data_IF_232930389986
#
_entry.id   IF_232930389986
#
_cell.length_a   1.000
_cell.length_b   1.000
_cell.length_c   1.000
_cell.angle_alpha   90.00
_cell.angle_beta   90.00
_cell.angle_gamma   90.00
#
_symmetry.space_group_name_H-M   'P 1'
#
loop_
_entity.id
_entity.type
_entity.pdbx_description
1 polymer ?
#
# COMPACT_ATOMS: atom_id res chain seq x y z
N UNK A 1 -21.16 11.88 8.60
CA UNK A 1 -20.33 10.56 7.91
C UNK A 1 -18.79 10.76 8.50
N UNK A 2 -18.72 11.87 9.26
CA UNK A 2 -17.13 11.68 9.60
C UNK A 2 -17.26 10.77 10.56
N UNK A 3 -17.73 10.32 11.46
CA UNK A 3 -18.09 9.34 12.51
C UNK A 3 -17.71 7.85 11.90
N UNK A 4 -18.57 7.51 10.64
CA UNK A 4 -18.39 5.86 9.67
C UNK A 4 -17.14 6.34 9.27
N UNK A 5 -16.07 7.41 8.98
CA UNK A 5 -15.10 7.51 8.11
C UNK A 5 -14.07 6.59 9.07
N UNK A 6 -13.94 7.77 10.29
CA UNK A 6 -13.60 6.96 11.57
C UNK A 6 -13.40 5.70 11.94
N UNK A 7 -14.89 5.53 12.16
CA UNK A 7 -14.66 3.58 12.50
C UNK A 7 -14.21 2.91 10.75
N UNK A 8 -14.34 3.44 9.82
CA UNK A 8 -13.69 2.19 8.91
C UNK A 8 -12.56 2.46 9.03
N UNK A 9 -12.06 3.57 9.45
CA UNK A 9 -10.32 3.85 9.28
C UNK A 9 -10.00 2.94 10.47
N UNK A 10 -10.01 2.46 12.07
CA UNK A 10 -10.14 1.76 12.51
C UNK A 10 -10.40 0.90 12.85
N UNK A 11 -11.26 0.29 12.04
CA UNK A 11 -11.04 -0.81 11.33
C UNK A 11 -10.24 -1.41 10.78
N UNK A 12 -10.46 -0.76 9.53
CA UNK A 12 -9.31 -1.23 8.46
C UNK A 12 -7.55 -1.01 8.72
N UNK A 13 -7.33 -0.29 10.02
CA UNK A 13 -6.40 -0.50 10.18
C UNK A 13 -6.11 -1.55 11.53
N UNK A 14 -7.01 -1.76 12.26
CA UNK A 14 -6.76 -3.10 13.10
C UNK A 14 -7.13 -4.58 12.63
N UNK A 15 -7.73 -4.45 11.48
CA UNK A 15 -7.69 -5.81 10.63
C UNK A 15 -6.22 -5.82 9.70
N UNK A 16 -6.05 -4.60 8.96
CA UNK A 16 -4.74 -4.50 8.09
C UNK A 16 -3.71 -4.91 8.57
N UNK A 17 -3.28 -4.72 9.94
CA UNK A 17 -2.03 -4.35 10.87
C UNK A 17 -2.03 -4.99 12.15
N UNK A 18 -2.83 -4.99 12.64
CA UNK A 18 -3.34 -5.35 14.59
C UNK A 18 -3.72 -6.67 14.03
N UNK A 19 -4.61 -7.26 13.83
CA UNK A 19 -4.74 -9.19 13.40
C UNK A 19 -3.83 -9.81 12.91
N UNK A 20 -3.62 -8.99 11.31
CA UNK A 20 -2.81 -9.73 10.31
C UNK A 20 -1.40 -9.69 10.95
N UNK A 21 -0.57 -8.76 11.74
CA UNK A 21 0.43 -8.98 12.40
C UNK A 21 0.36 -10.23 13.82
N UNK A 22 -0.67 -10.29 14.47
CA UNK A 22 -0.71 -11.18 15.49
C UNK A 22 -1.22 -12.32 14.97
N UNK A 23 -1.75 -12.77 13.89
CA UNK A 23 -1.87 -14.22 12.93
C UNK A 23 -0.54 -14.50 12.63
N UNK A 24 0.16 -13.77 12.10
CA UNK A 24 1.30 -14.19 11.88
C UNK A 24 2.97 -14.37 12.67
N UNK A 25 2.74 -13.28 13.51
CA UNK A 25 3.59 -14.20 14.52
C UNK A 25 2.91 -15.72 15.42
N UNK A 26 1.76 -15.59 15.36
CA UNK A 26 1.49 -16.96 15.84
C UNK A 26 1.56 -18.10 14.94
N UNK A 27 1.69 -18.05 13.62
CA UNK A 27 1.90 -19.04 12.68
C UNK A 27 3.59 -19.14 11.92
N UNK A 28 4.00 -17.77 12.36
CA UNK A 28 5.34 -18.41 12.14
C UNK A 28 6.97 -18.14 13.06
N UNK A 29 6.69 -17.50 14.54
CA UNK A 29 7.36 -16.85 15.17
C UNK A 29 7.37 -15.28 15.56
N UNK A 30 7.50 -15.18 14.07
CA UNK A 30 8.05 -13.98 13.53
C UNK A 30 6.77 -12.66 13.19
N UNK A 31 7.49 -11.37 13.75
CA UNK A 31 5.99 -10.59 13.67
C UNK A 31 5.83 -9.88 12.12
N UNK A 32 6.81 -10.11 10.93
CA UNK A 32 7.02 -9.20 9.83
C UNK A 32 7.37 -8.21 9.64
N UNK A 33 7.41 -7.31 11.11
CA UNK A 33 7.96 -6.19 11.15
C UNK A 33 8.86 -5.98 10.70
N UNK A 34 10.02 -4.98 10.21
CA UNK A 34 10.80 -4.60 9.93
C UNK A 34 11.57 -3.12 9.90
N UNK A 35 12.50 -3.25 11.03
CA UNK A 35 12.98 -1.70 11.63
C UNK A 35 13.39 -0.79 9.53
N UNK A 36 12.90 0.07 9.40
CA UNK A 36 13.56 0.62 8.31
C UNK A 36 14.99 1.69 8.32
N UNK A 37 15.64 0.97 7.57
CA UNK A 37 17.18 1.24 7.88
C UNK A 37 17.73 2.05 7.07
N UNK A 38 16.27 3.39 6.51
CA UNK A 38 16.71 4.51 5.70
C UNK A 38 17.59 5.23 6.00
N UNK A 39 18.32 6.05 5.95
CA UNK A 39 18.97 7.34 6.33
C UNK A 39 18.43 8.67 5.37
N UNK A 40 18.23 9.32 6.61
CA UNK A 40 17.66 10.98 6.08
C UNK A 40 18.49 11.48 4.82
N UNK A 41 17.15 11.88 4.53
CA UNK A 41 17.47 12.30 2.81
C UNK A 41 17.55 11.47 1.70
N UNK A 42 17.40 10.27 2.21
CA UNK A 42 16.90 8.84 1.27
C UNK A 42 15.64 8.89 0.41
N UNK A 43 15.19 8.31 -0.71
CA UNK A 43 13.56 8.36 -0.76
C UNK A 43 13.12 7.09 0.34
N UNK A 44 13.73 6.04 0.65
CA UNK A 44 13.66 5.79 1.63
C UNK A 44 13.03 6.32 2.68
N UNK A 45 13.55 6.73 3.03
CA UNK A 45 13.33 8.24 4.63
C UNK A 45 12.07 8.55 3.82
N UNK A 46 11.87 9.81 3.24
CA UNK A 46 11.12 10.21 2.45
C UNK A 46 9.65 9.77 2.42
N UNK A 47 9.55 8.17 2.14
CA UNK A 47 8.37 7.16 1.84
C UNK A 47 8.15 7.02 3.16
N UNK A 48 8.76 6.74 4.34
CA UNK A 48 8.37 6.38 5.12
C UNK A 48 7.39 7.46 6.01
N UNK A 49 8.63 8.66 5.97
CA UNK A 49 7.79 9.95 6.24
C UNK A 49 6.34 10.01 6.26
N UNK A 50 5.86 9.90 4.67
CA UNK A 50 4.62 10.42 3.97
C UNK A 50 3.87 9.54 4.35
N UNK A 51 4.56 7.86 4.40
CA UNK A 51 3.42 6.68 5.20
C UNK A 51 3.27 7.50 6.66
N UNK A 52 3.83 7.92 7.23
CA UNK A 52 3.46 8.06 8.66
C UNK A 52 2.20 9.22 8.45
N UNK A 53 2.27 10.53 7.61
CA UNK A 53 1.69 11.81 7.40
C UNK A 53 0.38 10.91 7.05
N UNK A 54 0.40 10.07 6.41
CA UNK A 54 -0.49 9.48 5.31
C UNK A 54 -1.31 8.86 6.51
N UNK A 55 -1.26 7.95 7.33
CA UNK A 55 -1.34 7.14 8.95
C UNK A 55 -2.12 8.22 9.65
N UNK A 56 -1.67 9.35 9.84
CA UNK A 56 -1.50 10.45 10.75
C UNK A 56 -3.10 11.16 10.63
N UNK A 57 -2.55 11.41 9.00
CA UNK A 57 -4.07 12.61 8.52
C UNK A 57 -4.96 11.53 8.41
N UNK A 58 -5.23 10.04 8.05
CA UNK A 58 -6.14 9.26 8.16
C UNK A 58 -7.07 8.95 9.23
N UNK A 59 -6.48 9.18 10.20
CA UNK A 59 -6.87 9.29 11.48
C UNK A 59 -7.64 10.89 12.11
N UNK A 60 -6.91 11.45 11.48
CA UNK A 60 -6.94 12.68 12.49
C UNK A 60 -7.95 14.03 11.36
N UNK A 61 -7.94 13.64 10.15
CA UNK A 61 -9.51 14.45 9.12
C UNK A 61 -10.60 13.73 9.59
N UNK A 62 -10.98 12.76 9.94
CA UNK A 62 -12.78 12.12 10.27
C UNK A 62 -12.40 12.67 11.58
N UNK A 63 -11.78 12.78 12.53
CA UNK A 63 -11.86 13.83 13.82
C UNK A 63 -12.13 15.25 13.94
N UNK A 64 -11.04 15.83 13.21
CA UNK A 64 -10.99 17.18 13.23
C UNK A 64 -12.53 17.67 12.39
N UNK A 65 -13.19 16.99 11.72
CA UNK A 65 -14.49 17.08 11.10
C UNK A 65 -15.14 16.64 12.63
N UNK A 66 -15.09 15.93 12.87
CA UNK A 66 -16.06 15.36 14.52
C UNK A 66 -16.22 16.41 15.53
N UNK A 67 -15.15 16.99 15.80
CA UNK A 67 -15.07 18.60 16.78
C UNK A 67 -15.44 19.23 16.28
N UNK A 68 -15.44 19.62 14.57
CA UNK A 68 -15.86 20.69 14.05
C UNK A 68 -14.77 21.78 14.11
N UNK A 69 -13.72 21.49 14.36
CA UNK A 69 -12.48 21.93 13.76
C UNK A 69 -12.16 22.08 12.24
N UNK A 70 -12.83 21.79 11.51
CA UNK A 70 -12.98 21.53 9.98
C UNK A 70 -13.73 20.83 9.47
N UNK A 71 -14.88 21.96 8.49
CA UNK A 71 -15.93 21.72 8.02
C UNK A 71 -15.59 20.81 6.51
N UNK A 72 -16.11 19.79 6.47
CA UNK A 72 -16.67 19.22 4.95
C UNK A 72 -16.92 19.93 3.76
N UNK A 73 -15.87 19.90 2.94
CA UNK A 73 -15.86 20.39 1.55
C UNK A 73 -16.67 20.78 0.69
N UNK A 74 -17.12 19.24 0.46
CA UNK A 74 -18.73 18.90 0.05
C UNK A 74 -19.38 17.59 1.06
N UNK A 75 -20.61 17.79 0.77
CA UNK A 75 -21.58 16.83 1.27
C UNK A 75 -22.15 16.35 0.12
N UNK A 76 -22.30 15.26 0.12
CA UNK A 76 -23.05 15.07 -1.94
C UNK A 76 -23.25 13.01 -1.48
N UNK A 77 -24.72 12.54 -1.18
CA UNK A 77 -24.65 11.53 -1.07
C UNK A 77 -24.07 10.14 -1.77
N UNK A 78 -23.85 10.69 -3.08
CA UNK A 78 -23.16 9.52 -4.06
C UNK A 78 -21.97 9.70 -4.21
N UNK A 79 -21.14 10.57 -3.43
CA UNK A 79 -19.77 11.00 -3.08
C UNK A 79 -19.56 10.08 -1.88
N UNK A 80 -20.63 10.34 -1.24
CA UNK A 80 -20.28 9.21 0.30
C UNK A 80 -20.25 7.62 -0.10
N UNK A 81 -21.39 7.56 -0.71
CA UNK A 81 -21.48 6.05 -1.21
C UNK A 81 -20.81 5.39 -2.19
N UNK A 82 -20.01 6.20 -2.88
CA UNK A 82 -18.67 5.95 -3.64
C UNK A 82 -17.53 5.45 -2.77
N UNK A 83 -17.54 6.61 -2.36
CA UNK A 83 -16.64 6.85 -1.07
C UNK A 83 -16.34 5.41 -0.36
N UNK A 84 -17.57 4.98 0.60
CA UNK A 84 -17.71 3.81 0.86
C UNK A 84 -17.30 2.69 0.39
N UNK A 85 -17.93 2.26 -1.05
CA UNK A 85 -17.61 1.37 -1.61
C UNK A 85 -16.34 1.40 -1.81
N UNK A 86 -15.60 2.53 -2.55
CA UNK A 86 -14.05 2.02 -2.88
C UNK A 86 -13.11 2.16 -1.54
N UNK A 87 -13.50 2.50 -0.33
CA UNK A 87 -12.67 2.31 0.83
C UNK A 87 -12.92 0.83 1.35
N UNK A 88 -14.00 0.29 1.22
CA UNK A 88 -14.00 -1.15 1.15
C UNK A 88 -13.60 -1.88 0.09
N UNK A 89 -13.46 -1.64 -0.87
CA UNK A 89 -13.10 -2.33 -1.50
C UNK A 89 -11.37 -2.23 -1.64
N UNK A 90 -10.91 -0.69 -1.01
CA UNK A 90 -9.64 -1.01 -0.83
C UNK A 90 -8.87 -2.12 0.04
N UNK A 91 -9.86 -1.71 1.76
CA UNK A 91 -9.21 -2.60 3.03
C UNK A 91 -9.48 -3.98 2.12
N UNK A 92 -10.29 -4.55 1.60
CA UNK A 92 -10.53 -5.91 1.32
C UNK A 92 -9.53 -6.11 0.27
N UNK A 93 -8.68 -5.28 -0.88
CA UNK A 93 -7.83 -5.74 -1.46
C UNK A 93 -6.24 -5.42 -0.71
N UNK A 94 -6.00 -4.98 0.46
CA UNK A 94 -5.32 -5.06 1.41
C UNK A 94 -5.00 -6.36 2.05
N UNK A 95 -6.52 -6.58 2.82
CA UNK A 95 -6.02 -8.37 3.26
C UNK A 95 -6.25 -8.93 2.39
N UNK A 96 -6.63 -9.32 1.13
CA UNK A 96 -6.95 -10.47 -0.08
C UNK A 96 -5.07 -11.07 -0.03
N UNK A 97 -4.46 -9.40 -0.48
CA UNK A 97 -3.07 -9.15 -0.76
C UNK A 97 -2.38 -9.59 0.42
N UNK A 98 -2.50 -9.54 1.55
CA UNK A 98 -2.06 -10.12 2.91
C UNK A 98 -2.05 -11.44 2.61
N UNK A 99 -3.21 -11.83 2.39
CA UNK A 99 -3.37 -13.47 2.72
C UNK A 99 -2.51 -14.22 1.74
N UNK A 100 -3.03 -13.33 0.46
CA UNK A 100 -1.67 -14.43 -0.45
C UNK A 100 -0.55 -14.50 -0.55
N UNK A 101 0.31 -13.41 0.20
CA UNK A 101 1.58 -13.49 0.34
C UNK A 101 2.02 -14.49 1.88
N UNK A 102 1.22 -14.90 2.44
CA UNK A 102 1.18 -16.09 3.40
C UNK A 102 2.04 -15.46 4.63
N UNK A 103 3.36 -16.76 4.14
CA UNK A 103 4.73 -16.38 5.28
C UNK A 103 5.59 -15.47 4.87
N UNK A 104 5.94 -15.16 3.52
CA UNK A 104 6.43 -13.98 2.82
C UNK A 104 5.71 -13.10 3.07
N UNK A 105 4.45 -12.35 3.89
CA UNK A 105 4.06 -11.31 4.17
C UNK A 105 5.39 -10.14 5.48
N UNK A 106 5.84 -9.11 4.34
CA UNK A 106 6.51 -8.40 5.58
C UNK A 106 6.18 -7.05 5.37
N UNK A 107 6.41 -6.14 6.17
CA UNK A 107 6.59 -4.54 6.23
C UNK A 107 7.68 -3.84 6.36
N UNK A 108 8.16 -3.66 4.92
CA UNK A 108 9.53 -2.98 5.20
C UNK A 108 10.45 -4.01 4.35
N UNK A 109 11.50 -3.23 3.82
CA UNK A 109 12.69 -4.00 3.02
C UNK A 109 13.64 -4.47 4.11
N UNK A 110 14.24 -5.43 4.52
CA UNK A 110 15.41 -5.78 4.60
C UNK A 110 16.53 -6.37 3.59
N UNK A 111 17.54 -5.82 3.24
CA UNK A 111 18.37 -6.35 2.31
C UNK A 111 18.90 -7.72 2.66
N UNK A 112 19.13 -8.14 3.70
CA UNK A 112 19.21 -9.71 4.19
C UNK A 112 18.66 -10.57 4.09
N UNK A 113 17.25 -10.38 4.09
CA UNK A 113 16.64 -11.35 3.80
C UNK A 113 16.39 -11.58 2.13
N UNK A 114 16.10 -13.05 2.10
CA UNK A 114 15.19 -13.73 0.71
C UNK A 114 13.83 -13.70 0.81
N UNK A 115 12.99 -13.42 0.55
CA UNK A 115 11.40 -13.83 0.27
C UNK A 115 11.28 -14.10 -0.91
N UNK A 116 10.68 -15.45 -0.73
CA UNK A 116 9.86 -16.01 -1.99
C UNK A 116 8.83 -15.04 -3.23
N UNK A 117 9.59 -15.13 -4.10
CA UNK A 117 8.45 -13.69 -4.91
C UNK A 117 7.21 -14.90 -5.35
N UNK A 118 6.03 -14.08 -4.38
CA UNK A 118 4.66 -14.41 -4.67
C UNK A 118 3.85 -13.57 -6.35
N UNK A 119 3.73 -14.55 -7.05
CA UNK A 119 2.93 -14.13 -8.12
C UNK A 119 1.73 -14.81 -8.63
N UNK A 120 1.45 -15.40 -7.80
CA UNK A 120 -0.42 -15.90 -8.12
C UNK A 120 -1.50 -15.27 -7.38
N UNK A 121 -3.00 -15.51 -7.71
CA UNK A 121 -3.50 -14.92 -7.64
C UNK A 121 -3.44 -13.25 -7.38
N UNK A 122 -4.01 -12.04 -6.76
CA UNK A 122 -4.03 -10.91 -6.79
C UNK A 122 -3.08 -10.22 -7.31
N UNK A 123 -1.70 -11.01 -7.08
CA UNK A 123 -0.05 -10.78 -7.61
C UNK A 123 0.02 -11.18 -9.08
N UNK A 124 -1.06 -12.01 -9.53
CA UNK A 124 -0.93 -11.81 -11.32
C UNK A 124 -1.49 -11.30 -12.05
N UNK A 125 -2.35 -10.18 -11.13
CA UNK A 125 -3.24 -8.81 -12.29
C UNK A 125 -1.74 -7.61 -12.09
N UNK A 126 -1.33 -7.51 -10.59
CA UNK A 126 -0.55 -6.26 -10.55
C UNK A 126 0.74 -6.89 -9.21
N UNK A 127 1.77 -6.19 -9.43
CA UNK A 127 2.42 -6.36 -8.74
C UNK A 127 3.01 -6.16 -7.70
N UNK A 128 1.86 -4.85 -6.97
CA UNK A 128 1.76 -4.22 -6.57
C UNK A 128 0.22 -3.91 -5.36
N UNK A 129 -0.26 -5.20 -5.46
CA UNK A 129 -1.78 -4.70 -5.11
C UNK A 129 -2.45 -4.37 -3.45
N UNK A 130 -1.35 -4.86 -2.85
CA UNK A 130 -1.66 -3.94 -0.91
C UNK A 130 -1.67 -2.52 -1.44
N UNK A 131 -0.54 -1.69 -2.20
CA UNK A 131 -0.31 -0.58 -2.07
C UNK A 131 -1.48 0.25 -2.69
N UNK A 132 -2.00 -0.37 -4.24
CA UNK A 132 -3.26 -0.18 -4.72
C UNK A 132 -4.61 -0.25 -3.75
N UNK A 133 -4.60 -1.40 -2.79
CA UNK A 133 -5.39 -0.96 -1.59
C UNK A 133 -5.75 0.03 -0.78
N UNK A 134 -4.26 0.08 0.13
CA UNK A 134 -3.80 1.61 0.31
C UNK A 134 -4.51 2.62 -0.03
N UNK A 135 -4.26 2.85 -0.99
CA UNK A 135 -4.54 4.11 -2.09
C UNK A 135 -6.00 4.72 -2.15
N UNK A 136 -6.66 3.30 -2.63
CA UNK A 136 -7.96 2.98 -2.31
C UNK A 136 -8.56 3.50 -1.09
N UNK A 137 -8.47 2.85 -0.38
CA UNK A 137 -8.95 3.02 1.27
C UNK A 137 -8.75 4.26 1.51
N UNK A 138 -7.81 4.87 1.58
CA UNK A 138 -7.74 6.38 2.14
C UNK A 138 -7.96 7.49 0.91
N UNK A 139 -8.34 7.34 -0.54
CA UNK A 139 -9.67 7.78 -1.33
C UNK A 139 -10.75 7.53 -0.99
N UNK A 140 -11.21 6.58 -0.47
CA UNK A 140 -12.87 6.27 -0.15
C UNK A 140 -13.17 6.75 1.07
N UNK A 141 -12.13 7.00 1.97
CA UNK A 141 -12.05 7.43 3.35
C UNK A 141 -12.30 9.03 3.59
N UNK A 142 -11.62 9.77 2.53
CA UNK A 142 -11.61 11.27 1.75
C UNK A 142 -12.48 11.37 1.70
N UNK A 143 -13.42 10.45 0.80
CA UNK A 143 -14.47 10.55 0.06
C UNK A 143 -15.82 10.80 0.91
N UNK A 144 -15.70 10.08 1.65
CA UNK A 144 -16.74 9.70 3.16
C UNK A 144 -17.18 11.17 3.76
N UNK A 145 -16.13 11.62 4.14
CA UNK A 145 -15.72 13.18 4.83
C UNK A 145 -14.58 13.70 4.22
N UNK A 146 -15.21 14.35 3.02
CA UNK A 146 -14.49 15.21 2.41
C UNK A 146 -13.48 16.45 3.28
N UNK A 147 -12.41 16.53 3.70
CA UNK A 147 -12.02 17.60 4.00
C UNK A 147 -10.06 17.88 3.82
N UNK A 148 -10.08 18.91 3.99
CA UNK A 148 -8.97 19.24 3.48
C UNK A 148 -7.09 18.10 4.11
N UNK A 149 -7.74 17.61 5.41
CA UNK A 149 -6.52 16.95 6.19
C UNK A 149 -6.27 15.86 5.81
N UNK A 150 -8.12 14.95 5.13
CA UNK A 150 -7.99 13.65 4.52
C UNK A 150 -7.64 13.79 2.73
N UNK A 151 -7.24 14.95 2.19
CA UNK A 151 -6.68 14.77 1.08
C UNK A 151 -5.38 15.26 0.98
N UNK A 152 -4.73 15.67 1.61
CA UNK A 152 -3.16 15.77 2.24
C UNK A 152 -2.92 14.46 2.54
N UNK A 153 -3.68 13.39 3.28
CA UNK A 153 -3.16 12.31 3.82
C UNK A 153 -3.54 11.23 2.80
N UNK A 154 -4.37 11.45 1.26
CA UNK A 154 -4.74 10.79 0.47
C UNK A 154 -3.62 10.75 -0.64
N UNK A 155 -3.25 11.88 -0.64
CA UNK A 155 -1.78 12.17 -1.88
C UNK A 155 -0.64 12.07 -1.16
N UNK A 156 -0.62 11.98 -0.13
CA UNK A 156 0.68 11.96 0.96
C UNK A 156 1.00 10.03 0.55
N UNK A 157 -0.05 9.34 0.79
CA UNK A 157 -0.15 7.83 0.64
C UNK A 157 0.09 8.02 -1.40
N UNK A 158 -0.45 8.44 -1.90
CA UNK A 158 0.11 8.13 -3.70
C UNK A 158 1.25 8.42 -3.41
N UNK A 159 1.91 9.45 -2.96
CA UNK A 159 3.53 9.55 -3.19
C UNK A 159 4.24 8.90 -2.43
N UNK A 160 3.85 8.11 -0.99
CA UNK A 160 4.96 7.01 -0.25
C UNK A 160 4.73 6.07 -1.22
N UNK A 161 3.55 5.31 -1.88
CA UNK A 161 3.36 4.17 -2.53
C UNK A 161 3.85 4.36 -3.81
N UNK A 162 4.58 5.30 -4.60
CA UNK A 162 5.22 5.79 -5.83
C UNK A 162 6.64 5.69 -5.31
N UNK A 163 7.03 6.12 -4.31
CA UNK A 163 8.27 6.15 -4.03
C UNK A 163 9.28 5.21 -3.23
N UNK A 164 8.06 4.23 -2.41
CA UNK A 164 8.62 2.87 -1.78
C UNK A 164 8.34 2.07 -3.24
N UNK A 165 7.93 1.68 -3.64
CA UNK A 165 7.87 1.15 -4.74
C UNK A 165 8.85 1.31 -5.79
N UNK A 166 9.25 2.34 -6.42
CA UNK A 166 10.28 2.59 -7.35
C UNK A 166 11.51 2.36 -6.85
N UNK A 167 11.56 3.20 -5.40
CA UNK A 167 13.26 3.45 -5.48
C UNK A 167 13.67 1.98 -4.09
N UNK A 168 12.36 1.23 -3.78
CA UNK A 168 12.94 0.71 -2.37
C UNK A 168 12.91 -0.92 -3.31
N UNK A 169 11.30 -1.46 -3.21
CA UNK A 169 10.59 -2.52 -3.57
C UNK A 169 11.58 -3.06 -4.56
N UNK A 170 10.95 -2.26 -6.20
CA UNK A 170 11.52 -2.66 -7.28
C UNK A 170 12.82 -2.86 -7.48
N UNK A 171 13.77 -1.96 -7.02
CA UNK A 171 15.21 -2.22 -6.97
C UNK A 171 15.85 -3.37 -6.07
N UNK A 172 15.27 -3.91 -5.07
CA UNK A 172 15.22 -4.96 -4.14
C UNK A 172 14.91 -6.22 -4.63
N UNK A 173 14.15 -6.47 -5.35
CA UNK A 173 13.17 -7.96 -5.97
C UNK A 173 13.86 -8.17 -7.35
N UNK A 174 14.72 -6.43 -8.11
CA UNK A 174 15.64 -7.11 -9.28
C UNK A 174 16.62 -7.59 -8.85
N UNK A 175 17.17 -7.15 -7.71
CA UNK A 175 18.73 -7.98 -7.39
C UNK A 175 18.17 -9.01 -6.68
N UNK A 176 17.10 -9.15 -6.07
CA UNK A 176 17.53 -10.13 -5.16
C UNK A 176 16.76 -11.52 -6.22
N UNK A 177 15.95 -11.69 -7.14
CA UNK A 177 15.02 -12.39 -7.82
C UNK A 177 15.75 -12.37 -9.44
N UNK A 178 16.11 -11.32 -10.16
CA UNK A 178 17.01 -11.21 -11.30
C UNK A 178 16.08 -11.52 -12.47
N UNK A 179 16.49 -12.18 -13.18
CA UNK A 179 15.35 -12.78 -14.58
C UNK A 179 14.19 -13.24 -14.08
N UNK A 180 13.41 -13.95 -12.82
CA UNK A 180 12.30 -14.21 -12.27
C UNK A 180 11.62 -13.24 -12.43
N UNK A 181 12.01 -12.27 -11.35
CA UNK A 181 10.79 -10.85 -11.53
C UNK A 181 10.65 -9.98 -12.67
N UNK A 182 12.26 -9.77 -13.33
CA UNK A 182 11.93 -9.11 -14.84
C UNK A 182 10.91 -9.83 -15.76
N UNK A 183 10.80 -11.24 -15.60
CA UNK A 183 9.86 -11.97 -16.55
C UNK A 183 8.48 -11.46 -15.82
N UNK A 184 8.66 -11.87 -14.48
CA UNK A 184 7.41 -11.60 -13.92
C UNK A 184 6.49 -10.29 -14.03
N UNK A 185 7.66 -9.29 -13.76
CA UNK A 185 7.27 -7.80 -14.23
C UNK A 185 6.75 -7.36 -15.63
N UNK A 186 7.50 -7.67 -16.66
CA UNK A 186 6.93 -8.25 -17.91
C UNK A 186 5.74 -8.10 -18.30
N UNK A 187 4.84 -9.16 -17.79
CA UNK A 187 3.55 -9.88 -17.66
C UNK A 187 2.53 -8.76 -17.02
N UNK A 188 2.76 -8.73 -15.71
CA UNK A 188 2.01 -7.85 -14.93
C UNK A 188 2.19 -6.10 -14.84
N UNK A 189 0.92 -5.65 -14.42
CA UNK A 189 1.26 -4.16 -14.14
C UNK A 189 2.28 -3.60 -12.45
N UNK A 190 2.29 -2.50 -12.40
CA UNK A 190 3.09 -1.93 -11.36
C UNK A 190 1.85 -1.93 -10.02
N UNK A 191 0.98 -1.20 -10.20
CA UNK A 191 -0.41 -1.21 -9.69
C UNK A 191 -1.62 -1.88 -9.39
N UNK A 192 -1.89 -1.35 -11.17
CA UNK A 192 -3.21 -1.85 -11.33
C UNK A 192 -2.48 -2.67 -13.02
N UNK A 193 -3.70 -3.65 -13.68
CA UNK A 193 -3.57 -4.26 -14.37
C UNK A 193 -3.05 -3.88 -16.00
N UNK A 194 -1.97 -4.32 -16.18
CA UNK A 194 -1.72 -3.84 -17.53
C UNK A 194 -0.64 -2.40 -17.80
N UNK A 195 -0.64 -1.85 -16.56
CA UNK A 195 0.25 -0.52 -16.86
C UNK A 195 1.45 -0.43 -15.99
N UNK A 196 2.16 0.12 -16.36
CA UNK A 196 4.05 -0.15 -16.00
C UNK A 196 4.86 -1.04 -15.95
N UNK A 197 4.48 -2.09 -16.89
CA UNK A 197 5.25 -3.50 -17.13
C UNK A 197 6.84 -2.76 -17.49
N UNK A 198 7.34 -3.65 -16.95
CA UNK A 198 8.85 -3.52 -17.43
C UNK A 198 9.21 -4.05 -18.92
N UNK A 199 10.00 -3.97 -19.69
CA UNK A 199 9.67 -4.46 -21.12
C UNK A 199 11.03 -5.50 -20.62
N UNK A 200 10.70 -6.35 -21.40
CA UNK A 200 12.05 -7.57 -21.97
C UNK A 200 13.06 -7.13 -22.04
N UNK A 201 14.40 -7.38 -21.72
CA UNK A 201 15.74 -7.17 -22.53
C UNK A 201 15.48 -7.82 -24.00
N UNK A 202 16.57 -6.88 -24.62
CA UNK A 202 16.24 -6.37 -25.81
C UNK A 202 17.38 -8.20 -26.19
N UNK A 203 16.57 -9.05 -27.42
CA UNK A 203 17.37 -10.54 -27.74
C UNK A 203 18.95 -10.40 -28.00
N UNK A 204 19.50 -9.07 -27.92
CA UNK A 204 21.07 -9.67 -28.39
C UNK A 204 21.80 -9.76 -26.93
N UNK A 205 21.51 -9.61 -25.66
CA UNK A 205 21.72 -9.72 -24.47
C UNK A 205 21.93 -11.40 -23.84
N UNK A 206 21.03 -12.44 -24.64
CA UNK A 206 21.05 -13.96 -24.29
C UNK A 206 21.45 -14.27 -24.74
N UNK A 207 22.67 -14.04 -26.14
CA UNK A 207 23.74 -14.73 -26.32
C UNK A 207 24.94 -14.51 -25.84
N UNK A 208 25.08 -14.03 -24.97
CA UNK A 208 26.53 -14.07 -24.57
C UNK A 208 26.50 -14.07 -23.15
N UNK A 209 26.11 -15.39 -22.28
CA UNK A 209 25.97 -15.11 -20.93
C UNK A 209 26.14 -17.61 -20.82
#
# INVERSE_FOLDING_TARGET
>A
MAGLSLALYGVGVVVAFGLRTVVHRRATGDSGLRRPQARPGEAAWWSQLLFGVALVGGLASPLTVLIGLVAPTVEHPLLNGAGIAVAMAGFALVVVSQTHMGASWRIGVEASERTELVTSGVFAQARNPIFTGMVAALWGLWAIAPAWPGLVAAVAMMIAVQLQVRQVEEPYLLATHGAAYRAYAARVGRFVPGLGRLQPPPARSQAQS
#
